data_IF_407270956482
#
_entry.id   IF_407270956482
#
_cell.length_a   1.000
_cell.length_b   1.000
_cell.length_c   1.000
_cell.angle_alpha   90.00
_cell.angle_beta   90.00
_cell.angle_gamma   90.00
#
_symmetry.space_group_name_H-M   'P 1'
#
loop_
_entity.id
_entity.type
_entity.pdbx_description
1 polymer ?
#
# COMPACT_ATOMS: atom_id res chain seq x y z
N UNK A 1 6.55 -0.15 14.91
CA UNK A 1 6.88 -0.36 13.85
C UNK A 1 7.24 -1.52 13.36
N UNK A 2 9.08 -1.65 13.80
CA UNK A 2 9.70 -2.83 13.28
C UNK A 2 9.03 -4.65 13.97
N UNK A 3 8.22 -3.92 14.99
CA UNK A 3 8.00 -5.66 15.66
C UNK A 3 6.48 -5.82 14.53
N UNK A 4 5.98 -5.36 13.99
CA UNK A 4 5.01 -5.61 12.99
C UNK A 4 5.71 -5.77 11.66
N UNK A 5 6.56 -5.18 11.01
CA UNK A 5 7.26 -5.48 10.06
C UNK A 5 7.20 -6.74 10.16
N UNK A 6 8.59 -7.42 11.22
CA UNK A 6 9.20 -8.50 11.24
C UNK A 6 7.89 -9.70 12.02
N UNK A 7 6.53 -9.50 12.46
CA UNK A 7 5.25 -9.92 12.45
C UNK A 7 4.89 -10.42 11.31
N UNK A 8 4.86 -9.48 10.21
CA UNK A 8 4.17 -10.10 8.98
C UNK A 8 4.61 -10.78 8.12
N UNK A 9 6.47 -10.28 8.22
CA UNK A 9 6.78 -11.90 7.38
C UNK A 9 7.52 -12.93 7.85
N UNK A 10 7.49 -12.97 9.43
CA UNK A 10 7.97 -14.40 9.75
C UNK A 10 6.14 -15.17 9.55
N UNK A 11 5.07 -14.36 9.74
CA UNK A 11 4.01 -15.14 9.61
C UNK A 11 3.39 -15.87 8.11
N UNK A 12 4.28 -15.02 7.06
CA UNK A 12 4.33 -15.53 5.86
C UNK A 12 5.25 -16.72 5.52
N UNK A 13 5.76 -17.20 6.62
CA UNK A 13 7.77 -18.34 6.55
C UNK A 13 6.81 -19.62 6.81
N UNK A 14 5.46 -19.05 7.68
CA UNK A 14 5.30 -20.43 8.26
C UNK A 14 5.71 -20.78 9.56
N UNK A 15 6.31 -20.12 10.30
CA UNK A 15 7.48 -20.54 11.31
C UNK A 15 6.20 -19.89 12.72
N UNK A 16 6.09 -20.91 13.85
CA UNK A 16 5.00 -20.79 14.49
C UNK A 16 5.26 -19.69 15.59
N UNK A 17 4.46 -18.53 15.64
CA UNK A 17 4.64 -17.68 16.52
C UNK A 17 5.23 -18.06 18.18
N UNK A 18 4.98 -19.25 18.27
CA UNK A 18 5.10 -19.53 20.27
C UNK A 18 6.47 -19.56 20.21
N UNK A 19 7.39 -19.36 19.24
CA UNK A 19 8.73 -19.56 19.50
C UNK A 19 9.79 -18.39 19.28
N UNK A 20 9.04 -17.04 18.81
CA UNK A 20 10.03 -15.87 18.77
C UNK A 20 9.31 -14.82 19.89
N UNK A 21 10.12 -14.93 20.94
CA UNK A 21 9.93 -14.19 22.07
C UNK A 21 9.99 -12.69 21.60
N UNK A 22 11.87 -13.14 21.09
CA UNK A 22 12.69 -12.12 20.85
C UNK A 22 13.28 -11.86 19.19
N UNK A 23 12.87 -10.84 18.55
CA UNK A 23 13.15 -11.72 16.94
C UNK A 23 14.57 -10.73 16.99
N UNK A 24 15.99 -11.80 16.17
CA UNK A 24 17.49 -11.32 16.32
C UNK A 24 17.17 -10.50 15.45
N UNK A 25 18.58 -9.64 15.91
CA UNK A 25 18.79 -8.36 14.69
C UNK A 25 19.19 -9.23 13.44
N UNK A 26 19.12 -9.97 12.76
CA UNK A 26 18.84 -10.14 11.24
C UNK A 26 17.53 -10.53 10.87
N UNK A 27 16.90 -11.63 11.96
CA UNK A 27 15.45 -11.15 11.68
C UNK A 27 15.00 -9.75 11.58
N UNK A 28 15.55 -9.02 12.10
CA UNK A 28 14.77 -7.31 11.92
C UNK A 28 15.64 -6.96 10.59
N UNK A 29 16.66 -7.22 10.64
CA UNK A 29 17.55 -6.42 9.01
C UNK A 29 16.77 -7.13 8.34
N UNK A 30 16.55 -8.26 8.15
CA UNK A 30 15.86 -9.23 7.02
C UNK A 30 14.70 -8.75 6.38
N UNK A 31 13.78 -8.54 7.65
CA UNK A 31 12.11 -7.96 7.28
C UNK A 31 12.24 -6.55 7.01
N UNK A 32 13.15 -5.86 7.71
CA UNK A 32 13.19 -4.25 7.16
C UNK A 32 13.69 -4.06 5.51
N UNK A 33 14.96 -4.82 5.15
CA UNK A 33 15.46 -5.03 3.84
C UNK A 33 14.04 -5.61 2.71
N UNK A 34 13.49 -6.48 3.53
CA UNK A 34 12.45 -7.17 2.54
C UNK A 34 10.84 -6.12 2.44
N UNK A 35 10.69 -5.29 3.48
CA UNK A 35 9.98 -4.14 3.26
C UNK A 35 10.50 -2.96 2.32
N UNK A 36 11.29 -2.48 2.45
CA UNK A 36 12.32 -1.83 1.93
C UNK A 36 12.37 -1.84 0.43
N UNK A 37 12.53 -3.37 -0.42
CA UNK A 37 12.09 -3.76 -1.34
C UNK A 37 10.97 -3.89 -1.87
N UNK A 38 9.93 -3.66 -1.04
CA UNK A 38 8.56 -3.75 -1.45
C UNK A 38 7.96 -2.42 -1.73
N UNK A 39 8.38 -1.56 -1.66
CA UNK A 39 8.70 -0.02 -1.13
C UNK A 39 8.95 0.29 -2.43
N UNK A 40 10.31 -0.09 -3.13
CA UNK A 40 10.87 0.36 -4.16
C UNK A 40 10.58 0.16 -5.33
N UNK A 41 9.79 -1.18 -5.23
CA UNK A 41 9.55 -2.15 -6.39
C UNK A 41 7.79 -1.26 -6.62
N UNK A 42 6.97 -1.15 -5.95
CA UNK A 42 5.80 -0.62 -5.54
C UNK A 42 5.91 0.92 -7.07
N UNK A 43 4.95 0.47 -8.19
CA UNK A 43 4.95 1.79 -8.67
C UNK A 43 3.73 1.64 -9.22
N UNK A 44 2.47 1.15 -8.00
CA UNK A 44 1.17 1.32 -7.91
C UNK A 44 0.19 2.22 -7.13
N UNK A 45 -1.10 2.24 -7.60
CA UNK A 45 -1.81 2.73 -6.44
C UNK A 45 -3.01 2.06 -6.02
N UNK A 46 -3.20 0.45 -6.93
CA UNK A 46 -4.37 0.02 -6.53
C UNK A 46 -4.63 -0.50 -5.09
N UNK A 47 -5.59 -1.25 -4.73
CA UNK A 47 -5.39 -1.72 -3.41
C UNK A 47 -4.37 -2.76 -3.16
N UNK A 48 -4.32 -3.48 -3.93
CA UNK A 48 -3.22 -4.75 -3.55
C UNK A 48 -1.81 -4.37 -3.77
N UNK A 49 -1.53 -2.77 -4.31
CA UNK A 49 -0.23 -1.94 -3.92
C UNK A 49 -0.24 -1.61 -2.10
N UNK A 50 -1.34 -0.82 -1.87
CA UNK A 50 -1.98 -0.63 -0.57
C UNK A 50 -1.17 -0.97 0.28
N UNK A 51 -1.95 -2.72 0.20
CA UNK A 51 -2.05 -3.43 0.93
C UNK A 51 -1.14 -4.01 1.54
N UNK A 52 0.02 -4.63 0.60
CA UNK A 52 1.29 -4.73 0.14
C UNK A 52 2.15 -3.61 1.09
N UNK A 53 1.97 -2.28 0.88
CA UNK A 53 2.87 -1.60 1.75
C UNK A 53 2.34 -1.15 3.36
N UNK A 54 1.20 -1.57 3.45
CA UNK A 54 0.81 -1.28 4.67
C UNK A 54 0.48 -2.28 5.67
N UNK A 55 0.00 -3.11 5.78
CA UNK A 55 -0.37 -4.45 6.33
C UNK A 55 0.91 -4.83 7.26
N UNK A 56 1.94 -4.71 6.60
CA UNK A 56 3.61 -5.02 7.30
C UNK A 56 3.41 -4.11 8.55
N UNK A 57 3.26 -2.71 8.60
CA UNK A 57 2.79 -1.74 9.42
C UNK A 57 2.08 -1.78 10.18
N UNK A 58 0.70 -3.11 10.01
CA UNK A 58 -0.07 -3.30 10.99
C UNK A 58 -1.49 -1.91 10.01
N UNK A 59 -1.51 -0.99 9.39
CA UNK A 59 -2.23 -0.35 8.56
C UNK A 59 -3.15 -1.46 8.04
N UNK A 60 -4.54 -1.57 8.37
CA UNK A 60 -5.19 -3.07 7.62
C UNK A 60 -6.52 -1.98 7.41
N UNK A 61 -7.37 -2.62 6.66
CA UNK A 61 -8.43 -2.13 5.64
C UNK A 61 -9.55 -1.42 6.69
N UNK A 62 -9.51 -2.32 7.87
CA UNK A 62 -10.32 -1.16 9.23
C UNK A 62 -9.67 0.04 9.41
N UNK A 63 -8.61 0.41 9.61
CA UNK A 63 -7.98 1.05 9.34
C UNK A 63 -7.87 2.69 8.37
N UNK A 64 -8.75 2.29 7.40
CA UNK A 64 -8.77 2.57 5.97
C UNK A 64 -10.11 2.82 5.56
N UNK A 65 -10.98 4.38 5.11
CA UNK A 65 -11.89 4.53 4.09
C UNK A 65 -12.24 3.32 3.48
N UNK A 66 -13.31 2.68 3.21
CA UNK A 66 -13.40 1.32 2.33
C UNK A 66 -13.49 2.13 0.89
N UNK A 67 -14.44 3.26 1.19
CA UNK A 67 -14.57 4.31 -0.10
C UNK A 67 -13.48 4.55 -0.90
N UNK A 68 -12.66 4.98 0.10
CA UNK A 68 -11.48 5.74 -0.72
C UNK A 68 -10.78 4.38 -1.05
N UNK A 69 -10.63 3.54 -0.89
CA UNK A 69 -10.17 2.37 -1.11
C UNK A 69 -10.44 1.98 -2.82
N UNK A 70 -11.70 1.76 -2.90
CA UNK A 70 -12.37 1.35 -3.81
C UNK A 70 -12.26 2.48 -5.22
N UNK A 71 -11.85 3.99 -5.03
CA UNK A 71 -11.42 4.74 -5.54
C UNK A 71 -10.03 5.03 -5.74
N UNK A 72 -9.30 4.40 -5.05
CA UNK A 72 -8.11 4.33 -5.20
C UNK A 72 -7.55 3.50 -6.47
N UNK A 73 -8.54 2.04 -6.39
CA UNK A 73 -8.59 0.70 -6.95
C UNK A 73 -9.05 1.24 -8.45
N UNK A 74 -10.18 1.98 -8.45
CA UNK A 74 -10.43 2.20 -10.06
C UNK A 74 -9.68 3.21 -10.72
N UNK A 75 -9.04 4.08 -10.14
CA UNK A 75 -7.98 5.32 -10.67
C UNK A 75 -6.84 4.84 -10.77
N UNK A 76 -6.19 3.54 -10.02
CA UNK A 76 -4.95 2.52 -10.75
C UNK A 76 -5.01 1.69 -11.93
N UNK A 77 -6.65 1.13 -12.14
CA UNK A 77 -6.85 0.58 -12.84
C UNK A 77 -6.76 1.54 -14.35
N UNK A 78 -7.57 2.33 -14.07
CA UNK A 78 -7.79 3.46 -15.18
C UNK A 78 -6.55 3.79 -15.57
N UNK A 79 -5.53 4.15 -15.12
CA UNK A 79 -4.27 4.40 -15.03
C UNK A 79 -3.47 3.48 -16.26
N UNK A 80 -3.50 2.34 -15.53
CA UNK A 80 -2.78 1.35 -15.89
C UNK A 80 -3.33 1.41 -17.14
N UNK A 81 -4.36 1.07 -17.51
CA UNK A 81 -5.11 0.64 -19.47
C UNK A 81 -4.89 2.16 -20.25
N UNK A 82 -4.48 3.52 -19.37
CA UNK A 82 -3.78 4.17 -20.49
C UNK A 82 -2.59 3.83 -20.66
N UNK A 83 -2.12 3.79 -19.56
CA UNK A 83 -0.47 3.46 -19.43
C UNK A 83 0.24 2.31 -21.21
N UNK A 84 -0.86 1.40 -21.05
CA UNK A 84 -0.55 0.25 -21.64
C UNK A 84 -1.41 -0.01 -23.11
N UNK A 85 -2.74 0.29 -23.47
CA UNK A 85 -2.91 0.88 -24.79
C UNK A 85 -2.53 2.03 -25.50
N UNK A 86 -1.62 1.25 -26.19
CA UNK A 86 -0.90 2.08 -27.25
C UNK A 86 -2.10 1.28 -28.83
N UNK A 87 -2.40 2.28 -29.34
CA UNK A 87 -3.17 2.16 -30.06
C UNK A 87 -4.89 1.71 -30.39
N UNK A 88 -5.71 1.85 -29.37
CA UNK A 88 -6.91 0.94 -28.84
C UNK A 88 -7.52 3.37 -28.88
N UNK A 89 -8.84 2.88 -29.47
CA UNK A 89 -9.50 4.03 -28.83
C UNK A 89 -10.01 4.11 -27.53
N UNK A 90 -9.04 5.54 -26.92
CA UNK A 90 -9.05 5.99 -26.10
C UNK A 90 -10.19 7.26 -25.82
N UNK A 91 -10.86 6.92 -24.61
CA UNK A 91 -11.73 8.38 -24.71
C UNK A 91 -11.08 9.12 -24.14
N UNK A 92 -11.70 10.37 -25.06
CA UNK A 92 -10.60 11.31 -24.10
C UNK A 92 -10.82 11.70 -22.92
N UNK A 93 -9.69 12.42 -21.75
CA UNK A 93 -10.00 12.02 -20.60
C UNK A 93 -10.64 13.70 -20.62
N UNK A 94 -11.21 13.98 -19.50
CA UNK A 94 -12.23 14.89 -19.15
C UNK A 94 -11.14 15.92 -17.85
N UNK A 95 -10.31 16.73 -17.98
CA UNK A 95 -9.17 16.85 -17.50
C UNK A 95 -10.25 17.75 -16.34
N UNK A 96 -11.45 18.71 -16.10
CA UNK A 96 -12.26 19.11 -14.51
C UNK A 96 -12.25 17.34 -13.92
N UNK A 97 -12.93 16.53 -14.45
CA UNK A 97 -13.12 15.15 -14.13
C UNK A 97 -12.15 14.34 -12.91
N UNK A 98 -11.00 14.59 -13.83
CA UNK A 98 -9.73 13.65 -13.66
C UNK A 98 -9.10 14.68 -11.84
N UNK A 99 -9.10 16.18 -11.91
CA UNK A 99 -8.72 16.85 -10.63
C UNK A 99 -9.62 16.59 -10.13
N UNK A 100 -10.93 16.89 -10.29
CA UNK A 100 -11.52 16.20 -8.90
C UNK A 100 -11.46 14.79 -7.80
N UNK A 101 -11.03 14.23 -9.52
CA UNK A 101 -10.89 12.75 -8.74
C UNK A 101 -9.74 12.67 -7.78
N UNK A 102 -8.58 13.61 -7.94
CA UNK A 102 -7.25 13.25 -7.83
C UNK A 102 -7.62 13.83 -6.32
N UNK A 103 -8.09 15.34 -6.08
CA UNK A 103 -8.39 15.55 -4.78
C UNK A 103 -9.26 14.95 -4.09
N UNK A 104 -9.98 14.43 -4.06
CA UNK A 104 -10.46 13.26 -3.36
C UNK A 104 -9.42 12.36 -3.00
N UNK A 105 -9.18 11.70 -3.90
CA UNK A 105 -7.86 11.05 -3.59
C UNK A 105 -7.05 11.59 -2.21
N UNK A 106 -6.21 12.39 -2.67
CA UNK A 106 -5.28 13.02 -1.45
C UNK A 106 -5.69 13.39 -0.32
N UNK A 107 -7.06 13.94 0.06
CA UNK A 107 -7.69 13.88 1.35
C UNK A 107 -7.58 12.32 1.92
N UNK A 108 -8.10 11.18 1.38
CA UNK A 108 -7.72 9.90 1.82
C UNK A 108 -6.06 9.92 2.36
N UNK A 109 -5.33 10.15 1.27
CA UNK A 109 -3.78 10.10 1.64
C UNK A 109 -3.31 10.80 2.40
N UNK A 110 -4.09 12.15 3.04
CA UNK A 110 -3.15 12.93 3.85
C UNK A 110 -3.66 11.91 4.99
N UNK A 111 -5.17 11.73 5.55
CA UNK A 111 -5.71 10.99 6.41
C UNK A 111 -4.44 9.87 7.01
N UNK A 112 -4.13 8.72 5.64
CA UNK A 112 -3.11 7.93 5.97
C UNK A 112 -2.00 8.31 6.38
N UNK A 113 -1.13 9.29 5.89
CA UNK A 113 -0.09 9.97 6.11
C UNK A 113 -0.04 10.24 7.89
N UNK A 114 -1.16 10.65 8.07
CA UNK A 114 -1.28 11.11 9.88
C UNK A 114 -1.54 9.48 10.55
N UNK A 115 -1.89 8.63 10.09
CA UNK A 115 -2.32 7.53 10.26
C UNK A 115 -0.57 6.99 10.94
N UNK A 116 -0.07 7.10 9.53
CA UNK A 116 1.68 6.38 9.53
C UNK A 116 2.65 7.21 10.51
N UNK A 117 1.96 8.10 10.54
CA UNK A 117 2.56 9.49 11.79
C UNK A 117 2.72 8.90 12.66
N UNK A 118 1.51 8.53 13.17
CA UNK A 118 1.62 7.77 14.39
C UNK A 118 1.96 6.59 14.81
N UNK A 119 2.49 6.21 14.14
CA UNK A 119 2.98 4.59 14.70
C UNK A 119 4.56 4.50 14.90
N UNK A 120 4.90 5.84 15.12
CA UNK A 120 6.44 6.15 16.21
C UNK A 120 6.75 5.45 17.07
#
# INVERSE_FOLDING_TARGET
MLRRIVSYHVGKSRKSWSEVRTPSADTVRSASESHLGTIRENNGVKRQNLERLLYPLGVVDAHMNATWLAQMDSFGVKRGDMAHRSGGVVTAPDPPGEVTTVERLLVGLLALDRTLGRLR
#
